data_IF_637426920650
#
_entry.id   IF_637426920650
#
_cell.length_a   1.000
_cell.length_b   1.000
_cell.length_c   1.000
_cell.angle_alpha   90.00
_cell.angle_beta   90.00
_cell.angle_gamma   90.00
#
_symmetry.space_group_name_H-M   'P 1'
#
loop_
_entity.id
_entity.type
_entity.pdbx_description
1 polymer ?
#
# COMPACT_ATOMS: atom_id res chain seq x y z
N UNK A 1 13.93 8.32 10.54
CA UNK A 1 12.49 7.70 10.42
C UNK A 1 12.24 6.84 9.00
N UNK A 2 12.71 7.80 8.03
CA UNK A 2 13.04 7.03 6.88
C UNK A 2 14.15 5.80 6.46
N UNK A 3 15.08 5.98 7.61
CA UNK A 3 16.22 5.02 7.57
C UNK A 3 15.47 3.61 8.21
N UNK A 4 14.58 4.12 9.39
CA UNK A 4 13.92 2.51 10.17
C UNK A 4 13.17 2.08 9.67
N UNK A 5 12.28 2.18 8.50
CA UNK A 5 11.34 1.81 7.83
C UNK A 5 11.81 1.26 6.93
N UNK A 6 13.12 1.38 5.95
CA UNK A 6 14.11 0.79 5.18
C UNK A 6 15.07 0.21 5.86
N UNK A 7 15.18 0.43 7.13
CA UNK A 7 16.28 -0.32 7.53
C UNK A 7 15.89 -1.79 7.84
N UNK A 8 13.96 -1.72 8.57
CA UNK A 8 13.49 -3.10 8.61
C UNK A 8 12.93 -3.63 7.53
N UNK A 9 13.17 -3.26 6.57
CA UNK A 9 12.99 -3.56 4.93
C UNK A 9 13.92 -3.94 3.65
N UNK A 10 15.40 -3.34 4.15
CA UNK A 10 16.66 -3.68 3.42
C UNK A 10 17.41 -4.09 4.02
N UNK A 11 17.40 -4.61 5.16
CA UNK A 11 18.44 -5.65 5.51
C UNK A 11 18.00 -6.99 5.32
N UNK A 12 18.53 -7.29 4.07
CA UNK A 12 18.61 -8.75 3.12
C UNK A 12 18.33 -9.15 1.92
N UNK A 13 18.59 -8.11 1.03
CA UNK A 13 18.85 -8.59 -0.40
C UNK A 13 19.49 -9.67 -0.93
N UNK A 14 19.14 -10.77 -0.61
CA UNK A 14 19.86 -12.24 -0.94
C UNK A 14 18.25 -13.19 -2.02
N UNK A 15 18.91 -13.77 -3.35
CA UNK A 15 17.64 -14.56 -3.48
C UNK A 15 17.37 -15.74 -2.89
N UNK A 16 16.35 -15.96 -2.50
CA UNK A 16 16.11 -16.94 -1.03
C UNK A 16 15.95 -16.60 0.25
N UNK A 17 15.59 -15.19 0.63
CA UNK A 17 15.43 -14.95 1.89
C UNK A 17 13.80 -14.23 2.33
N UNK A 18 13.21 -15.27 2.91
CA UNK A 18 11.74 -14.81 3.17
C UNK A 18 11.48 -12.93 3.44
N UNK A 19 10.75 -12.53 3.04
CA UNK A 19 10.55 -10.85 3.04
C UNK A 19 9.61 -10.79 4.16
N UNK A 20 9.09 -11.78 5.37
CA UNK A 20 8.30 -11.08 5.86
C UNK A 20 8.11 -12.71 6.91
N UNK A 21 8.86 -12.57 8.57
CA UNK A 21 8.70 -13.45 9.42
C UNK A 21 8.30 -14.09 9.95
N UNK A 22 6.59 -13.06 9.80
CA UNK A 22 5.43 -13.90 10.38
C UNK A 22 4.11 -14.55 9.46
N UNK A 23 4.81 -14.56 8.52
CA UNK A 23 3.86 -15.39 6.72
C UNK A 23 4.52 -16.49 6.88
N UNK A 24 4.18 -17.55 6.29
CA UNK A 24 4.62 -18.31 6.21
C UNK A 24 5.40 -18.83 4.27
N UNK A 25 7.04 -18.87 4.32
CA UNK A 25 7.44 -18.76 2.84
C UNK A 25 6.60 -19.44 2.23
N UNK A 26 5.95 -20.30 1.76
CA UNK A 26 5.23 -21.23 1.03
C UNK A 26 3.88 -20.63 0.75
N UNK A 27 3.37 -19.65 1.60
CA UNK A 27 2.46 -18.81 1.75
C UNK A 27 2.56 -17.51 0.85
N UNK A 28 3.90 -16.59 1.37
CA UNK A 28 4.36 -15.54 0.34
C UNK A 28 4.41 -16.06 -1.53
N UNK A 29 5.21 -17.13 -1.38
CA UNK A 29 5.49 -17.79 -2.64
C UNK A 29 4.54 -17.60 -3.68
N UNK A 30 3.08 -18.49 -2.91
CA UNK A 30 1.76 -18.42 -3.50
C UNK A 30 0.83 -17.66 -3.77
N UNK A 31 1.25 -16.45 -2.96
CA UNK A 31 0.34 -15.03 -3.22
C UNK A 31 0.97 -14.34 -4.33
N UNK A 32 2.69 -14.17 -4.41
CA UNK A 32 3.68 -13.41 -4.89
C UNK A 32 3.36 -13.71 -6.50
N UNK A 33 3.35 -15.65 -6.88
CA UNK A 33 2.72 -16.52 -8.02
C UNK A 33 1.24 -15.92 -8.60
N UNK A 34 0.33 -15.91 -7.58
CA UNK A 34 -0.79 -15.84 -7.80
C UNK A 34 -1.16 -14.08 -8.26
N UNK A 35 -0.71 -13.10 -8.02
CA UNK A 35 -0.45 -11.74 -8.61
C UNK A 35 0.72 -11.15 -9.56
N UNK A 36 1.91 -12.34 -9.91
CA UNK A 36 3.04 -11.77 -10.93
C UNK A 36 2.47 -11.19 -11.93
N UNK A 37 1.38 -11.29 -12.20
CA UNK A 37 1.05 -10.03 -13.70
C UNK A 37 0.36 -9.38 -13.66
N UNK A 38 0.14 -8.82 -12.38
CA UNK A 38 -0.28 -7.61 -11.84
C UNK A 38 1.14 -6.79 -11.26
N UNK A 39 2.03 -7.67 -10.68
CA UNK A 39 3.24 -6.82 -9.80
C UNK A 39 3.59 -6.69 -11.34
N UNK A 40 4.56 -7.42 -12.35
CA UNK A 40 5.18 -6.98 -13.55
C UNK A 40 4.50 -5.91 -14.26
N UNK A 41 3.13 -5.57 -13.97
CA UNK A 41 2.08 -4.52 -14.82
C UNK A 41 2.64 -3.28 -14.46
N UNK A 42 2.24 -3.07 -12.88
CA UNK A 42 2.74 -1.68 -12.01
C UNK A 42 4.52 -1.50 -12.00
N UNK A 43 5.20 -2.71 -12.17
CA UNK A 43 6.74 -2.31 -12.11
C UNK A 43 7.33 -1.82 -13.46
N UNK A 44 6.41 -2.42 -15.14
CA UNK A 44 6.21 -1.38 -16.06
C UNK A 44 6.36 -0.18 -16.07
N UNK A 45 4.56 -0.15 -15.88
CA UNK A 45 4.44 1.47 -15.78
C UNK A 45 5.20 2.41 -15.13
N UNK A 46 5.31 2.28 -14.16
CA UNK A 46 6.17 3.12 -13.08
C UNK A 46 7.39 2.99 -12.92
N UNK A 47 7.99 2.32 -13.86
CA UNK A 47 9.40 2.36 -14.32
C UNK A 47 10.41 1.60 -12.62
N UNK A 48 9.68 0.84 -11.84
CA UNK A 48 10.26 0.66 -10.38
C UNK A 48 10.65 -0.74 -10.38
N UNK A 49 11.40 -1.58 -9.91
CA UNK A 49 11.65 -2.59 -9.77
C UNK A 49 11.08 -3.61 -9.04
N UNK A 50 10.80 -4.65 -9.62
CA UNK A 50 9.41 -5.72 -9.58
C UNK A 50 9.71 -5.78 -7.83
N UNK A 51 10.89 -6.21 -6.87
CA UNK A 51 11.04 -6.46 -5.92
C UNK A 51 10.18 -5.07 -4.69
N UNK A 52 10.33 -3.69 -4.86
CA UNK A 52 9.84 -2.93 -4.59
C UNK A 52 7.79 -2.90 -4.29
N UNK A 53 7.79 -3.66 -5.43
CA UNK A 53 6.15 -3.91 -6.22
C UNK A 53 5.78 -4.92 -5.20
N UNK A 54 6.76 -5.83 -5.07
CA UNK A 54 6.64 -7.26 -4.12
C UNK A 54 6.11 -6.69 -2.98
N UNK A 55 7.40 -6.25 -2.29
CA UNK A 55 7.34 -5.57 -0.96
C UNK A 55 5.76 -4.69 -0.69
N UNK A 56 5.17 -3.98 -1.64
CA UNK A 56 3.68 -3.31 -1.09
C UNK A 56 2.94 -4.02 -1.05
N UNK A 57 2.87 -5.19 -2.19
CA UNK A 57 1.73 -6.16 -2.04
C UNK A 57 1.98 -7.40 -1.15
N UNK A 58 3.13 -7.55 -0.56
CA UNK A 58 3.30 -8.21 0.56
C UNK A 58 2.53 -7.40 1.94
N UNK A 59 3.03 -6.46 2.45
CA UNK A 59 2.07 -5.48 2.98
C UNK A 59 0.70 -5.40 2.81
N UNK A 60 0.37 -5.45 1.63
CA UNK A 60 -1.41 -5.78 1.42
C UNK A 60 -1.71 -6.67 2.09
N UNK A 61 -1.13 -8.29 1.92
CA UNK A 61 -1.35 -9.22 2.02
C UNK A 61 -1.49 -9.31 3.58
N UNK A 62 -0.73 -9.20 4.53
CA UNK A 62 -0.46 -8.87 5.98
C UNK A 62 -1.57 -8.34 6.44
N UNK A 63 -1.97 -6.89 6.15
CA UNK A 63 -3.11 -6.48 6.52
C UNK A 63 -4.72 -7.17 6.13
N UNK A 64 -4.58 -8.01 4.91
CA UNK A 64 -5.17 -9.06 4.35
C UNK A 64 -6.03 -10.36 5.84
N UNK A 65 -4.27 -10.86 5.70
CA UNK A 65 -4.31 -12.01 7.31
C UNK A 65 -5.07 -11.31 7.90
N UNK A 66 -4.52 -10.55 9.23
CA UNK A 66 -4.81 -9.66 10.25
C UNK A 66 -6.39 -9.29 10.44
N UNK A 67 -6.69 -9.51 9.13
CA UNK A 67 -8.43 -8.73 9.35
C UNK A 67 -8.78 -9.97 10.22
N UNK A 68 -8.97 -10.30 11.29
CA UNK A 68 -10.36 -11.50 11.46
C UNK A 68 -11.45 -11.52 10.83
N UNK A 69 -11.36 -12.20 10.38
CA UNK A 69 -12.91 -12.33 9.32
C UNK A 69 -12.83 -13.45 7.91
N UNK A 70 -14.28 -12.71 6.94
CA UNK A 70 -13.99 -13.44 5.90
C UNK A 70 -13.43 -12.32 4.81
N UNK A 71 -13.08 -11.12 5.47
CA UNK A 71 -12.16 -10.04 4.88
C UNK A 71 -11.38 -10.56 3.51
N UNK A 72 -11.75 -10.17 2.47
CA UNK A 72 -10.89 -10.36 1.16
C UNK A 72 -9.74 -9.24 0.56
N UNK A 73 -9.79 -8.64 1.92
CA UNK A 73 -8.21 -7.31 1.49
C UNK A 73 -8.46 -6.53 2.91
N UNK A 74 -7.64 -5.53 2.77
CA UNK A 74 -7.63 -4.08 3.69
C UNK A 74 -8.38 -3.38 3.85
N UNK A 75 -8.92 -3.39 4.86
CA UNK A 75 -10.00 -2.54 5.52
C UNK A 75 -9.76 -0.89 5.46
N UNK A 76 -10.35 0.04 5.39
CA UNK A 76 -10.31 1.44 5.58
C UNK A 76 -9.62 1.77 7.00
N UNK A 77 -10.21 0.94 7.69
CA UNK A 77 -9.53 1.41 9.30
C UNK A 77 -8.20 0.87 9.11
N UNK A 78 -7.78 0.01 8.61
CA UNK A 78 -6.03 -0.60 8.35
C UNK A 78 -5.30 0.74 7.57
N UNK A 79 -5.97 1.01 6.32
CA UNK A 79 -5.40 2.06 5.89
C UNK A 79 -4.96 3.45 6.74
N UNK A 80 -6.14 3.95 7.70
CA UNK A 80 -5.60 4.88 8.45
C UNK A 80 -4.75 4.42 8.99
N UNK A 81 -5.20 3.12 10.13
CA UNK A 81 -4.31 3.20 11.30
C UNK A 81 -3.18 3.60 10.62
N UNK A 82 -2.30 2.44 9.53
CA UNK A 82 -1.12 2.68 8.64
C UNK A 82 -0.89 3.70 8.39
N UNK A 83 -1.39 4.93 7.66
CA UNK A 83 -1.38 6.39 7.58
C UNK A 83 -0.83 6.92 8.78
N UNK A 84 -1.27 6.49 9.58
CA UNK A 84 -1.43 7.18 10.70
C UNK A 84 0.12 7.19 11.38
N UNK A 85 0.70 5.74 12.26
CA UNK A 85 1.07 5.18 12.09
C UNK A 85 2.46 5.16 11.80
N UNK A 86 2.48 5.21 10.45
CA UNK A 86 4.10 5.30 10.02
C UNK A 86 4.08 6.66 8.33
N UNK A 87 3.50 7.60 8.50
CA UNK A 87 3.60 8.81 7.89
C UNK A 87 2.96 10.18 9.43
N UNK A 88 3.10 9.69 9.92
CA UNK A 88 2.60 10.49 11.36
C UNK A 88 1.91 11.61 11.12
N UNK A 89 0.29 10.86 10.38
CA UNK A 89 -0.83 12.19 10.31
C UNK A 89 -1.45 12.23 11.34
N UNK A 90 -1.58 12.52 12.29
CA UNK A 90 -2.26 12.92 13.18
C UNK A 90 -3.77 13.37 13.33
N UNK A 91 -4.14 14.05 11.94
CA UNK A 91 -5.21 15.11 12.12
C UNK A 91 -6.36 13.99 11.63
N UNK A 92 -7.37 14.01 12.25
CA UNK A 92 -7.79 12.62 11.75
C UNK A 92 -9.17 12.73 11.10
N UNK A 93 -9.34 14.14 10.55
CA UNK A 93 -10.03 14.44 9.63
C UNK A 93 -9.42 14.76 8.07
N UNK A 94 -7.85 15.17 8.30
CA UNK A 94 -7.20 15.24 7.28
C UNK A 94 -6.68 13.57 7.16
N UNK A 95 -6.88 12.85 7.52
CA UNK A 95 -6.78 11.21 7.47
C UNK A 95 -7.77 11.16 6.91
N UNK A 96 -9.18 11.21 6.77
CA UNK A 96 -10.21 10.66 6.23
C UNK A 96 -10.48 11.00 4.77
N UNK A 97 -9.76 12.43 4.71
CA UNK A 97 -9.61 13.41 3.52
C UNK A 97 -8.98 12.26 2.12
N UNK A 98 -7.87 12.04 3.14
CA UNK A 98 -6.53 11.12 1.99
C UNK A 98 -7.22 9.84 2.39
N UNK A 99 -7.97 9.05 2.64
CA UNK A 99 -8.33 8.04 2.78
C UNK A 99 -9.91 7.86 1.88
N UNK A 100 -10.23 8.77 1.52
CA UNK A 100 -11.62 9.44 0.50
C UNK A 100 -11.19 9.41 -0.76
N UNK A 101 -9.89 10.20 -1.31
CA UNK A 101 -9.41 10.45 -2.16
C UNK A 101 -8.92 9.73 -2.58
N UNK A 102 -8.14 8.62 -1.75
CA UNK A 102 -7.37 7.04 -2.46
C UNK A 102 -8.96 6.69 -3.28
N UNK A 103 -10.04 6.33 -2.29
CA UNK A 103 -10.94 5.34 -2.49
C UNK A 103 -12.20 6.18 -3.73
N UNK A 104 -11.93 7.09 -3.78
CA UNK A 104 -12.84 7.84 -4.89
C UNK A 104 -13.55 6.63 -6.21
N UNK A 105 -14.53 6.60 -5.67
CA UNK A 105 -15.36 5.54 -6.29
C UNK A 105 -16.80 5.06 -6.10
N UNK A 106 -17.55 4.99 -7.64
CA UNK A 106 -18.86 5.04 -7.89
C UNK A 106 -19.65 4.12 -6.20
N UNK A 107 -18.86 3.20 -6.13
CA UNK A 107 -19.30 2.13 -5.08
C UNK A 107 -18.68 2.09 -3.86
N UNK A 108 -18.68 2.92 -2.93
CA UNK A 108 -17.49 3.08 -1.40
C UNK A 108 -17.91 1.29 -1.07
N UNK A 109 -16.64 0.56 -1.04
CA UNK A 109 -17.00 -0.60 -0.18
C UNK A 109 -15.82 -0.86 1.07
N UNK A 110 -16.26 -1.50 1.99
CA UNK A 110 -15.43 -1.23 3.17
C UNK A 110 -14.05 -1.83 2.86
N UNK A 111 -13.47 -2.50 1.47
CA UNK A 111 -12.52 -3.21 1.23
C UNK A 111 -11.60 -2.61 0.82
N UNK A 112 -10.80 -1.91 0.62
CA UNK A 112 -9.63 -0.92 0.34
C UNK A 112 -9.35 -1.68 -0.77
N UNK A 113 -9.16 -1.94 -2.33
CA UNK A 113 -8.35 -2.68 -2.75
C UNK A 113 -6.67 -2.25 -3.39
N UNK A 114 -6.28 -3.88 -3.44
CA UNK A 114 -5.01 -3.75 -3.51
C UNK A 114 -4.23 -2.89 -4.63
N UNK A 115 -4.16 -3.19 -5.56
CA UNK A 115 -4.12 -1.97 -7.08
C UNK A 115 -4.37 -0.65 -6.49
N UNK A 116 -5.16 -0.05 -5.88
CA UNK A 116 -5.25 1.09 -5.16
C UNK A 116 -3.83 1.62 -4.46
N UNK A 117 -3.73 0.43 -3.34
CA UNK A 117 -2.71 0.78 -2.04
C UNK A 117 -1.41 0.91 -2.91
N UNK A 118 -0.97 -0.13 -3.84
CA UNK A 118 0.15 0.22 -4.28
C UNK A 118 0.45 1.44 -5.32
N UNK A 119 -0.52 1.64 -5.64
CA UNK A 119 -1.02 3.40 -6.62
C UNK A 119 -0.35 4.54 -5.47
N UNK A 120 -1.60 4.28 -4.77
CA UNK A 120 -1.14 5.53 -3.72
C UNK A 120 0.09 5.23 -2.63
N UNK A 121 0.91 4.34 -2.12
CA UNK A 121 2.42 4.20 -1.60
C UNK A 121 3.26 4.72 -3.02
N UNK A 122 3.05 4.19 -3.93
CA UNK A 122 3.91 4.77 -5.12
C UNK A 122 3.55 6.35 -5.63
N UNK A 123 2.72 6.64 -4.98
CA UNK A 123 2.29 8.24 -5.13
C UNK A 123 2.98 9.34 -3.81
N UNK A 124 2.72 8.58 -2.24
CA UNK A 124 3.74 9.68 -1.63
C UNK A 124 4.44 8.91 -1.66
N UNK A 125 5.71 7.80 -2.29
CA UNK A 125 6.86 8.09 -2.10
C UNK A 125 7.89 8.09 -3.22
N UNK A 126 7.12 8.11 -4.37
CA UNK A 126 7.76 8.67 -5.60
C UNK A 126 6.88 9.36 -6.27
N UNK A 127 5.64 10.02 -6.24
CA UNK A 127 5.13 10.67 -7.08
C UNK A 127 5.86 11.97 -7.13
N UNK A 128 6.11 12.87 -8.31
CA UNK A 128 6.24 14.20 -8.74
C UNK A 128 5.74 15.02 -8.33
N UNK A 129 6.34 16.54 -7.82
CA UNK A 129 5.64 17.48 -7.46
C UNK A 129 4.28 17.76 -8.16
N UNK A 130 4.17 17.49 -9.44
CA UNK A 130 2.73 17.94 -10.25
C UNK A 130 1.62 16.72 -9.35
N UNK A 131 2.07 15.59 -9.59
CA UNK A 131 1.05 14.05 -9.09
C UNK A 131 0.60 14.13 -7.92
N UNK A 132 1.60 14.81 -6.90
CA UNK A 132 1.30 15.47 -5.29
C UNK A 132 0.51 16.76 -5.37
N UNK A 133 0.94 17.41 -5.83
CA UNK A 133 -0.01 18.74 -5.95
C UNK A 133 -1.63 18.20 -6.32
N UNK A 134 -1.71 18.06 -7.74
CA UNK A 134 -3.23 17.37 -7.71
C UNK A 134 -3.75 16.09 -6.94
N UNK A 135 -2.81 15.36 -6.45
CA UNK A 135 -3.53 14.54 -5.26
C UNK A 135 -4.14 15.41 -4.13
N UNK A 136 -2.99 16.47 -3.52
CA UNK A 136 -3.10 17.48 -2.61
C UNK A 136 -4.63 18.40 -3.00
N UNK A 137 -4.98 18.71 -4.28
CA UNK A 137 -5.72 19.39 -4.82
C UNK A 137 -7.46 18.11 -4.41
N UNK A 138 -7.04 17.16 -4.66
CA UNK A 138 -8.18 16.22 -4.45
C UNK A 138 -8.48 15.96 -3.49
N UNK A 139 -8.14 16.00 -2.29
CA UNK A 139 -8.07 15.62 -1.05
C UNK A 139 -8.53 17.39 -0.16
N UNK A 140 -8.31 18.11 -0.83
CA UNK A 140 -9.09 19.46 -0.35
C UNK A 140 -10.24 19.78 -1.35
N UNK A 141 -10.34 19.59 -2.14
CA UNK A 141 -11.24 19.75 -3.00
C UNK A 141 -12.85 18.86 -2.73
N UNK A 142 -13.60 18.82 -1.63
CA UNK A 142 -14.37 18.66 -0.60
C UNK A 142 -15.88 18.39 -1.57
N UNK A 143 -16.13 19.13 -2.75
CA UNK A 143 -17.29 19.60 -3.03
C UNK A 143 -17.59 18.73 -4.62
N UNK A 144 -17.10 18.20 -5.22
CA UNK A 144 -17.24 16.80 -6.55
C UNK A 144 -18.17 15.56 -5.76
#
# INVERSE_FOLDING_TARGET
>A
IYTYIFSFCLIKMSFGVHFDLTISPSEETRFINKHTRFIRRISNEYHRPVQEIVALVLIYYKFQCESKGNAKGMTKNQLREFLHNTLDLTDIDLLEFIASSLDATRNPTPIFPMERWVRSMLLFFYGNTEDRIDHCFKVYDRYQ
#
